data_IF_547767347881
#
_entry.id   IF_547767347881
#
_cell.length_a   1.000
_cell.length_b   1.000
_cell.length_c   1.000
_cell.angle_alpha   90.00
_cell.angle_beta   90.00
_cell.angle_gamma   90.00
#
_symmetry.space_group_name_H-M   'P 1'
#
loop_
_entity.id
_entity.type
_entity.pdbx_description
1 polymer ?
#
# COMPACT_ATOMS: atom_id res chain seq x y z
N UNK A 1 33.57 -45.42 -6.49
CA UNK A 1 33.09 -44.42 -6.95
C UNK A 1 31.53 -45.07 -7.36
N UNK A 2 30.39 -44.28 -6.08
CA UNK A 2 29.23 -44.13 -7.14
C UNK A 2 28.33 -43.51 -5.79
N UNK A 3 28.04 -42.23 -6.81
CA UNK A 3 26.55 -41.36 -6.22
C UNK A 3 26.71 -40.87 -4.85
N UNK A 4 27.00 -40.22 -4.68
CA UNK A 4 26.77 -38.61 -3.64
C UNK A 4 26.15 -37.65 -4.16
N UNK A 5 25.23 -37.73 -4.95
CA UNK A 5 24.33 -36.15 -5.91
C UNK A 5 23.56 -35.79 -5.70
N UNK A 6 22.55 -35.99 -4.76
CA UNK A 6 20.91 -36.10 -4.11
C UNK A 6 21.53 -34.76 -2.82
N UNK A 7 22.02 -33.57 -3.04
CA UNK A 7 22.00 -32.50 -1.90
C UNK A 7 22.10 -31.24 -2.07
N UNK A 8 21.85 -30.72 -3.45
CA UNK A 8 22.08 -29.51 -4.35
C UNK A 8 20.98 -28.40 -4.73
N UNK A 9 19.49 -29.60 -4.76
CA UNK A 9 18.52 -28.71 -5.93
C UNK A 9 17.36 -28.55 -5.33
N UNK A 10 17.32 -28.66 -3.19
CA UNK A 10 15.89 -28.11 -2.48
C UNK A 10 16.32 -26.71 -2.23
N UNK A 11 17.21 -26.33 -2.21
CA UNK A 11 17.23 -24.70 -2.19
C UNK A 11 16.16 -23.61 -2.72
N UNK A 12 16.02 -24.31 -4.05
CA UNK A 12 15.25 -22.68 -4.55
C UNK A 12 13.48 -23.00 -3.94
N UNK A 13 13.55 -23.54 -3.52
CA UNK A 13 11.70 -23.48 -3.18
C UNK A 13 11.14 -23.01 -2.26
N UNK A 14 12.02 -23.00 -1.22
CA UNK A 14 12.52 -22.36 0.08
C UNK A 14 12.40 -20.52 0.31
N UNK A 15 12.55 -20.26 -0.35
CA UNK A 15 12.45 -18.74 -0.44
C UNK A 15 10.82 -18.28 -0.97
N UNK A 16 9.73 -18.64 -1.29
CA UNK A 16 8.80 -18.31 -1.69
C UNK A 16 7.87 -18.89 -0.38
N UNK A 17 8.20 -20.09 0.49
CA UNK A 17 7.46 -20.29 1.40
C UNK A 17 8.01 -19.73 2.71
N UNK A 18 9.65 -19.34 2.49
CA UNK A 18 9.79 -18.58 4.03
C UNK A 18 8.76 -17.28 3.55
N UNK A 19 8.64 -16.70 2.90
CA UNK A 19 8.44 -15.18 2.46
C UNK A 19 6.47 -15.43 2.63
N UNK A 20 6.02 -16.32 2.54
CA UNK A 20 4.63 -16.51 2.38
C UNK A 20 4.53 -16.79 4.44
N UNK A 21 5.18 -17.81 4.79
CA UNK A 21 5.12 -18.03 5.83
C UNK A 21 5.70 -17.00 7.15
N UNK A 22 6.71 -16.68 6.85
CA UNK A 22 6.86 -15.32 8.03
C UNK A 22 6.33 -14.02 7.49
N UNK A 23 6.61 -13.80 6.64
CA UNK A 23 5.90 -12.28 6.03
C UNK A 23 4.23 -11.98 5.24
N UNK A 24 3.70 -13.33 5.56
CA UNK A 24 2.03 -13.48 5.11
C UNK A 24 2.07 -12.82 3.27
N UNK A 25 2.89 -13.26 2.64
CA UNK A 25 2.63 -13.02 1.65
C UNK A 25 2.50 -13.40 0.59
N UNK A 26 1.33 -13.78 0.36
CA UNK A 26 0.77 -14.50 -0.49
C UNK A 26 1.25 -13.71 -1.97
N UNK A 27 0.60 -15.11 -2.78
CA UNK A 27 0.77 -14.99 -4.21
C UNK A 27 0.04 -14.00 -5.02
N UNK A 28 -0.24 -13.10 -5.79
CA UNK A 28 -1.24 -12.20 -6.38
C UNK A 28 -2.07 -12.62 -6.91
N UNK A 29 -3.28 -13.06 -6.29
CA UNK A 29 -4.36 -14.00 -7.50
C UNK A 29 -5.00 -12.52 -7.96
N UNK A 30 -5.46 -12.33 -9.03
CA UNK A 30 -6.68 -11.44 -9.71
C UNK A 30 -7.93 -12.04 -9.27
N UNK A 31 -8.29 -10.58 -8.54
CA UNK A 31 -9.32 -11.00 -7.35
C UNK A 31 -10.58 -9.97 -7.69
N UNK A 32 -11.49 -10.39 -8.02
CA UNK A 32 -13.27 -9.34 -7.72
C UNK A 32 -13.02 -8.07 -7.38
N UNK A 33 -13.72 -6.97 -7.59
CA UNK A 33 -13.88 -5.88 -6.93
C UNK A 33 -14.76 -6.42 -5.43
N UNK A 34 -15.99 -7.46 -5.72
CA UNK A 34 -16.31 -7.65 -4.69
C UNK A 34 -15.34 -8.53 -3.62
N UNK A 35 -14.61 -9.30 -4.28
CA UNK A 35 -13.44 -10.53 -3.36
C UNK A 35 -12.84 -9.44 -2.56
N UNK A 36 -12.10 -8.68 -3.47
CA UNK A 36 -11.23 -7.59 -2.88
C UNK A 36 -12.26 -6.74 -1.46
N UNK A 37 -12.95 -6.14 -1.81
CA UNK A 37 -13.75 -5.56 -0.42
C UNK A 37 -14.15 -6.42 0.39
N UNK A 38 -14.63 -7.47 0.18
CA UNK A 38 -15.04 -8.47 1.43
C UNK A 38 -13.57 -8.84 2.22
N UNK A 39 -12.57 -9.24 1.28
CA UNK A 39 -11.42 -9.82 2.21
C UNK A 39 -10.65 -8.43 3.07
N UNK A 40 -10.91 -6.80 1.91
CA UNK A 40 -10.35 -5.82 3.25
C UNK A 40 -10.87 -5.64 3.85
N UNK A 41 -12.65 -5.17 4.16
CA UNK A 41 -13.65 -5.39 5.26
C UNK A 41 -13.50 -6.50 6.39
N UNK A 42 -13.21 -7.66 6.21
CA UNK A 42 -12.96 -8.31 7.12
C UNK A 42 -12.14 -8.10 8.13
N UNK A 43 -10.89 -7.21 7.69
CA UNK A 43 -9.65 -6.81 8.25
C UNK A 43 -9.86 -5.39 9.00
N UNK A 44 -10.24 -4.53 7.98
CA UNK A 44 -10.83 -3.19 8.05
C UNK A 44 -12.01 -2.37 8.06
N UNK A 45 -13.21 -2.74 9.05
CA UNK A 45 -14.42 -3.02 8.83
C UNK A 45 -14.52 -1.50 9.00
N UNK A 46 -14.07 -0.84 9.41
CA UNK A 46 -14.00 0.77 10.14
C UNK A 46 -13.68 1.67 8.97
N UNK A 47 -12.71 1.14 7.84
CA UNK A 47 -12.29 2.20 7.24
C UNK A 47 -12.80 2.20 5.71
N UNK A 48 -12.70 3.34 5.48
CA UNK A 48 -13.10 4.09 3.90
C UNK A 48 -12.28 2.89 2.73
N UNK A 49 -12.86 2.25 2.31
CA UNK A 49 -12.26 1.09 1.31
C UNK A 49 -11.84 2.22 -0.35
N UNK A 50 -11.41 2.32 -1.17
CA UNK A 50 -11.26 2.79 -2.45
C UNK A 50 -10.22 1.94 -3.25
N UNK A 51 -10.18 1.60 -4.57
CA UNK A 51 -9.23 0.89 -5.51
C UNK A 51 -8.69 2.12 -6.45
N UNK A 52 -7.65 2.24 -7.00
CA UNK A 52 -7.30 2.31 -8.09
C UNK A 52 -8.44 2.00 -9.28
N UNK A 53 -8.55 3.19 -10.29
CA UNK A 53 -9.31 3.17 -11.25
C UNK A 53 -8.12 2.73 -11.97
N UNK A 54 -8.82 1.47 -13.33
CA UNK A 54 -8.25 0.36 -14.02
C UNK A 54 -7.75 0.89 -15.19
N UNK A 55 -8.18 1.73 -15.58
CA UNK A 55 -7.43 2.96 -16.42
C UNK A 55 -6.18 3.61 -16.12
N UNK A 56 -5.83 3.80 -14.72
CA UNK A 56 -5.12 4.00 -14.15
C UNK A 56 -4.10 3.74 -13.81
N UNK A 57 -4.34 2.34 -13.24
CA UNK A 57 -3.35 1.00 -12.40
C UNK A 57 -1.74 1.25 -13.56
N UNK A 58 -2.29 1.02 -14.96
CA UNK A 58 -1.25 0.98 -15.99
C UNK A 58 -0.34 2.54 -16.25
N UNK A 59 -0.76 3.52 -15.51
CA UNK A 59 0.40 4.32 -15.55
C UNK A 59 0.82 4.66 -14.71
N UNK A 60 0.47 4.08 -13.06
CA UNK A 60 0.67 3.72 -12.16
C UNK A 60 2.18 2.99 -12.19
N UNK A 61 1.75 1.98 -12.90
CA UNK A 61 2.66 0.48 -12.87
C UNK A 61 4.29 1.41 -13.99
N UNK A 62 3.72 2.07 -14.92
CA UNK A 62 4.78 2.50 -15.53
C UNK A 62 5.63 3.62 -15.26
N UNK A 63 5.04 4.43 -14.14
CA UNK A 63 5.89 6.04 -13.64
C UNK A 63 7.01 5.23 -12.86
N UNK A 64 7.81 5.90 -12.71
CA UNK A 64 8.99 5.80 -11.73
C UNK A 64 8.72 6.41 -10.43
N UNK A 65 8.62 5.72 -9.60
CA UNK A 65 8.12 5.81 -8.04
C UNK A 65 8.89 7.39 -8.13
N UNK A 66 10.22 7.12 -7.98
CA UNK A 66 11.43 8.61 -7.92
C UNK A 66 12.09 8.59 -8.57
N UNK A 67 13.03 9.45 -8.82
CA UNK A 67 14.07 9.63 -9.90
C UNK A 67 15.08 8.60 -9.90
N UNK A 68 15.23 7.97 -10.93
CA UNK A 68 16.57 6.22 -10.80
C UNK A 68 16.04 5.43 -10.44
N UNK A 69 14.54 5.28 -9.76
CA UNK A 69 13.94 3.85 -9.85
C UNK A 69 13.36 3.41 -10.97
N UNK A 70 13.24 1.78 -11.04
CA UNK A 70 12.73 1.31 -12.20
C UNK A 70 11.16 0.90 -12.38
N UNK A 71 10.48 1.43 -13.48
CA UNK A 71 9.08 1.21 -13.20
C UNK A 71 8.92 1.02 -12.10
N UNK A 72 7.65 0.92 -11.63
CA UNK A 72 6.12 -0.03 -10.61
C UNK A 72 5.90 0.92 -9.47
N UNK A 73 4.74 0.21 -9.39
CA UNK A 73 3.72 0.59 -8.00
C UNK A 73 4.51 -0.21 -6.96
N UNK A 74 4.46 0.47 -5.97
CA UNK A 74 4.54 -0.24 -4.80
C UNK A 74 3.66 -0.38 -3.34
N UNK A 75 3.33 -1.58 -3.12
CA UNK A 75 1.75 -1.15 -2.65
C UNK A 75 2.10 -0.93 -1.33
N UNK A 76 3.40 -1.41 -0.74
CA UNK A 76 3.32 -0.98 0.90
C UNK A 76 3.89 0.61 0.72
N UNK A 77 2.87 1.45 0.70
CA UNK A 77 3.04 2.42 0.68
C UNK A 77 1.49 3.36 1.57
N UNK A 78 2.19 4.54 1.99
CA UNK A 78 1.18 5.17 2.12
C UNK A 78 1.88 7.13 2.18
N UNK A 79 0.98 8.00 2.07
CA UNK A 79 0.93 9.15 2.03
C UNK A 79 0.07 10.11 2.87
N UNK A 80 0.50 11.03 3.48
CA UNK A 80 0.01 12.11 4.49
C UNK A 80 -0.42 13.47 3.51
N UNK A 81 -1.73 13.62 4.03
CA UNK A 81 -1.74 15.08 3.04
C UNK A 81 -2.30 16.17 4.53
N UNK A 82 -2.24 17.47 4.81
CA UNK A 82 -2.50 18.31 5.65
C UNK A 82 -4.27 18.52 5.42
N UNK A 83 -5.27 19.60 5.61
CA UNK A 83 -6.24 19.69 5.66
C UNK A 83 -6.65 20.82 4.31
N UNK A 84 -5.47 21.35 4.04
CA UNK A 84 -5.56 21.76 2.47
C UNK A 84 -5.38 20.85 1.27
N UNK A 85 -5.32 19.81 1.37
CA UNK A 85 -5.14 18.82 0.47
C UNK A 85 -3.31 18.39 0.21
N UNK A 86 -2.85 19.52 0.54
CA UNK A 86 -1.29 19.74 0.34
C UNK A 86 -0.29 18.06 0.87
N UNK A 87 0.48 17.90 0.01
CA UNK A 87 0.95 16.84 0.54
C UNK A 87 2.04 17.17 1.68
N UNK A 88 2.15 16.77 2.99
CA UNK A 88 3.07 16.67 4.13
C UNK A 88 4.25 15.47 3.84
N UNK A 89 3.84 14.52 3.64
CA UNK A 89 4.85 13.65 3.04
C UNK A 89 4.42 12.31 2.50
N UNK A 90 4.86 11.33 1.73
CA UNK A 90 4.98 10.25 1.40
C UNK A 90 6.28 9.10 1.57
N UNK A 91 5.84 7.82 2.09
CA UNK A 91 6.60 6.65 2.02
C UNK A 91 6.33 5.15 0.92
N UNK A 92 7.11 4.76 0.35
CA UNK A 92 6.76 3.74 -0.15
C UNK A 92 7.98 2.44 0.12
N UNK A 93 8.04 1.48 0.33
CA UNK A 93 8.71 0.36 0.68
C UNK A 93 8.45 -0.49 -0.40
N UNK A 94 10.07 -1.20 -1.54
CA UNK A 94 10.41 -2.24 -1.34
C UNK A 94 10.10 -3.56 -0.93
N UNK A 95 10.63 -3.31 0.48
CA UNK A 95 11.17 -4.01 1.26
C UNK A 95 9.73 -4.74 2.24
N UNK A 96 9.80 -6.26 1.82
CA UNK A 96 9.24 -6.82 3.21
C UNK A 96 10.44 -7.29 4.01
N UNK A 97 10.76 -6.50 4.45
CA UNK A 97 11.95 -6.53 5.75
C UNK A 97 11.49 -6.38 7.16
N UNK A 98 12.11 -7.23 8.31
CA UNK A 98 11.61 -7.51 9.31
C UNK A 98 11.32 -6.40 10.67
N UNK A 99 11.08 -5.33 9.78
CA UNK A 99 10.86 -3.91 11.06
C UNK A 99 9.81 -3.80 10.73
N UNK A 100 8.56 -4.14 11.38
CA UNK A 100 7.33 -3.08 11.67
C UNK A 100 7.40 -2.04 11.38
N UNK A 101 6.54 -1.16 10.48
CA UNK A 101 6.73 0.08 10.07
C UNK A 101 6.42 1.16 11.13
N UNK A 102 7.46 1.64 12.00
CA UNK A 102 6.82 2.25 13.34
C UNK A 102 7.61 4.15 12.69
N UNK A 103 5.98 4.82 12.69
CA UNK A 103 6.29 5.91 12.18
C UNK A 103 7.23 6.60 13.42
N UNK A 104 8.00 7.74 13.43
CA UNK A 104 8.76 7.80 14.41
C UNK A 104 8.90 9.48 15.15
N UNK A 105 8.85 10.70 13.80
CA UNK A 105 7.90 11.62 14.27
C UNK A 105 6.84 12.77 13.48
N UNK A 106 6.45 13.21 13.87
CA UNK A 106 5.12 14.27 13.15
C UNK A 106 5.71 15.50 12.99
N UNK A 107 4.83 15.98 11.81
CA UNK A 107 4.60 15.42 10.18
C UNK A 107 5.66 14.44 10.25
N UNK A 108 5.00 12.95 9.08
CA UNK A 108 6.39 12.18 9.19
C UNK A 108 7.12 13.00 8.18
N UNK A 109 8.31 13.21 8.56
CA UNK A 109 9.63 13.22 7.08
C UNK A 109 9.48 12.58 6.30
N UNK A 110 9.54 12.96 5.24
CA UNK A 110 9.81 12.13 4.00
C UNK A 110 11.14 12.27 3.51
N UNK A 111 11.42 11.08 3.71
CA UNK A 111 12.94 11.13 3.05
C UNK A 111 12.87 11.10 1.81
N UNK A 112 12.64 11.76 0.88
CA UNK A 112 11.95 11.98 -0.60
C UNK A 112 11.71 13.08 -0.42
N UNK A 113 12.16 14.05 -1.64
CA UNK A 113 11.44 15.53 -1.95
C UNK A 113 10.08 15.44 -2.26
N UNK A 114 9.48 16.46 -1.72
CA UNK A 114 7.84 16.18 -1.69
C UNK A 114 7.71 17.15 -3.27
N UNK A 115 6.90 16.39 -4.18
CA UNK A 115 6.37 16.99 -5.37
C UNK A 115 5.56 17.57 -5.04
N UNK A 116 5.75 19.08 -5.07
CA UNK A 116 4.86 20.56 -4.72
C UNK A 116 3.43 20.18 -6.01
N UNK A 117 3.20 19.61 -6.57
CA UNK A 117 2.03 19.74 -7.44
C UNK A 117 1.26 18.29 -6.89
N UNK A 118 1.94 17.39 -6.31
CA UNK A 118 1.27 16.59 -5.75
C UNK A 118 0.20 16.56 -4.82
N UNK A 119 -1.21 16.49 -5.05
CA UNK A 119 -2.21 16.90 -3.66
C UNK A 119 -3.23 15.81 -3.90
N UNK A 120 -4.11 15.86 -2.64
CA UNK A 120 -5.14 15.04 -2.66
C UNK A 120 -6.01 14.72 -3.36
N UNK A 121 -6.30 15.87 -5.22
CA UNK A 121 -7.27 15.57 -5.68
C UNK A 121 -6.71 14.82 -7.30
N UNK A 122 -5.34 15.18 -7.07
CA UNK A 122 -4.63 13.56 -7.85
C UNK A 122 -5.22 12.74 -7.28
N UNK A 123 -4.53 11.96 -6.24
CA UNK A 123 -5.41 10.82 -5.83
C UNK A 123 -7.01 10.32 -5.80
N UNK A 124 -7.91 11.18 -5.44
CA UNK A 124 -9.25 11.18 -5.74
C UNK A 124 -9.36 11.02 -7.09
N UNK A 125 -8.59 11.72 -8.29
CA UNK A 125 -9.23 11.73 -9.30
C UNK A 125 -8.62 9.93 -9.91
N UNK A 126 -7.45 9.14 -9.17
CA UNK A 126 -7.29 7.99 -9.24
C UNK A 126 -8.17 6.85 -8.62
N UNK A 127 -8.93 7.10 -7.75
CA UNK A 127 -9.49 6.24 -6.88
C UNK A 127 -10.86 6.12 -6.99
N UNK A 128 -11.66 4.85 -7.08
CA UNK A 128 -13.09 4.40 -7.36
C UNK A 128 -13.86 4.04 -5.69
N UNK A 129 -14.82 4.40 -4.79
CA UNK A 129 -15.07 3.78 -4.31
C UNK A 129 -15.31 2.16 -4.31
N UNK A 130 -14.61 1.45 -3.36
CA UNK A 130 -14.86 -0.07 -3.14
C UNK A 130 -16.54 -0.76 -2.15
N UNK A 131 -16.43 0.50 -1.49
CA UNK A 131 -17.44 -0.05 -0.19
C UNK A 131 -18.65 1.15 -0.42
N UNK A 132 -20.10 0.42 -0.10
CA UNK A 132 -20.82 1.81 0.42
C UNK A 132 -20.88 2.38 1.37
N UNK A 133 -19.69 2.58 2.47
CA UNK A 133 -19.40 3.28 3.75
C UNK A 133 -18.55 4.20 3.15
N UNK A 134 -18.45 4.59 2.21
CA UNK A 134 -16.76 5.69 2.11
C UNK A 134 -17.90 6.94 2.69
N UNK A 135 -16.97 7.36 3.81
CA UNK A 135 -16.53 8.41 3.96
C UNK A 135 -15.74 9.73 2.73
N UNK A 136 -16.40 10.55 2.30
CA UNK A 136 -16.40 10.83 0.82
C UNK A 136 -14.76 11.21 1.25
N UNK A 137 -13.62 10.73 0.22
CA UNK A 137 -12.29 11.66 0.50
C UNK A 137 -12.39 13.02 0.45
N UNK A 138 -13.50 13.39 -0.32
CA UNK A 138 -13.39 15.00 -0.35
C UNK A 138 -13.61 16.05 1.06
N UNK A 139 -13.95 14.88 2.12
CA UNK A 139 -13.72 15.20 3.63
C UNK A 139 -12.69 15.61 4.19
N UNK A 140 -11.42 15.35 3.44
CA UNK A 140 -9.83 15.57 4.03
C UNK A 140 -9.70 17.09 4.85
N UNK A 141 -10.78 17.93 4.48
CA UNK A 141 -10.89 19.40 5.38
C UNK A 141 -11.43 19.59 6.81
N UNK A 142 -11.86 18.35 6.71
CA UNK A 142 -12.78 18.08 8.38
C UNK A 142 -11.59 17.38 9.58
N UNK A 143 -10.37 17.01 8.69
CA UNK A 143 -9.10 16.34 9.62
C UNK A 143 -8.17 17.19 9.08
N UNK A 144 -6.75 17.74 10.28
CA UNK A 144 -5.89 17.84 10.34
C UNK A 144 -4.64 17.03 9.35
N UNK A 145 -4.97 15.84 9.07
CA UNK A 145 -4.02 15.26 8.38
C UNK A 145 -4.94 14.14 7.69
N UNK A 146 -5.25 13.62 6.52
CA UNK A 146 -6.09 12.45 6.04
C UNK A 146 -4.54 11.47 5.43
N UNK A 147 -4.31 10.48 6.12
CA UNK A 147 -3.64 9.31 5.73
C UNK A 147 -4.17 8.51 4.30
N UNK A 148 -3.83 8.35 3.16
CA UNK A 148 -3.91 7.60 2.04
C UNK A 148 -3.12 6.17 2.27
N UNK A 149 -3.32 5.33 2.96
CA UNK A 149 -2.96 3.97 2.78
C UNK A 149 -2.97 3.06 1.81
N UNK A 150 -2.33 2.91 0.90
CA UNK A 150 -2.18 1.76 -0.20
C UNK A 150 -2.14 0.34 0.88
N UNK A 151 -3.00 -0.34 0.57
CA UNK A 151 -2.87 -1.63 0.89
C UNK A 151 -3.05 -2.86 0.22
N UNK A 152 -2.57 -4.00 -0.12
CA UNK A 152 -3.02 -5.27 -0.82
C UNK A 152 -3.57 -6.06 -0.19
N UNK A 153 -4.26 -7.32 -0.46
CA UNK A 153 -5.00 -8.32 0.08
C UNK A 153 -3.50 -9.49 0.50
N UNK A 154 -2.59 -9.34 -0.04
CA UNK A 154 -1.22 -10.26 0.06
C UNK A 154 -0.27 -9.53 0.70
N UNK A 155 -0.64 -8.62 1.36
CA UNK A 155 0.75 -7.98 2.77
C UNK A 155 0.50 -7.95 3.69
N UNK A 156 -0.79 -8.74 4.50
CA UNK A 156 -1.14 -8.45 5.23
C UNK A 156 -0.76 -7.60 6.48
N UNK A 157 0.41 -8.37 7.10
CA UNK A 157 1.08 -7.78 8.25
C UNK A 157 1.18 -6.87 8.18
N UNK A 158 2.39 -6.59 6.85
CA UNK A 158 3.00 -5.05 6.49
C UNK A 158 1.50 -3.71 6.25
N UNK A 159 0.88 -3.88 6.25
CA UNK A 159 -0.46 -3.22 5.84
C UNK A 159 -0.94 -2.86 6.97
N UNK A 160 -1.50 -3.67 7.94
CA UNK A 160 -2.06 -3.65 9.38
C UNK A 160 -0.80 -2.98 10.04
N UNK A 161 0.40 -3.41 10.50
CA UNK A 161 1.07 -2.93 11.13
C UNK A 161 1.32 -1.86 10.47
N UNK A 162 1.38 -0.74 9.92
CA UNK A 162 1.36 0.38 9.26
C UNK A 162 -0.09 1.00 9.43
N UNK A 163 -0.88 0.51 9.33
CA UNK A 163 -1.83 1.31 9.58
C UNK A 163 -2.36 1.66 11.63
N UNK A 164 -2.04 0.36 12.03
CA UNK A 164 -2.00 0.21 13.75
C UNK A 164 -0.83 1.76 14.06
N UNK A 165 0.58 1.52 13.28
CA UNK A 165 1.58 2.92 14.05
C UNK A 165 0.56 4.21 13.71
N UNK A 166 -0.35 4.29 12.43
CA UNK A 166 -0.23 5.49 12.36
C UNK A 166 -1.41 5.83 13.06
N UNK A 167 -2.41 5.07 13.77
CA UNK A 167 -3.41 5.31 14.95
C UNK A 167 -2.92 5.19 16.04
N UNK A 168 -2.23 4.40 16.55
CA UNK A 168 -1.17 4.71 17.80
C UNK A 168 -0.55 6.20 17.70
N UNK A 169 0.04 6.24 16.73
CA UNK A 169 0.79 7.89 16.76
C UNK A 169 -0.35 9.26 16.86
N UNK A 170 -1.01 8.80 15.74
CA UNK A 170 -2.20 9.82 15.67
C UNK A 170 -2.74 10.20 17.05
N UNK A 171 -2.99 9.37 17.89
CA UNK A 171 -3.51 8.98 19.23
C UNK A 171 -3.03 10.01 19.92
N UNK A 172 -1.66 8.87 20.23
CA UNK A 172 -0.57 9.97 21.41
C UNK A 172 -0.44 11.82 20.83
N UNK A 173 -0.65 12.08 20.09
CA UNK A 173 -0.44 13.87 19.56
C UNK A 173 -1.68 14.48 19.24
N UNK A 174 -2.50 14.07 19.65
CA UNK A 174 -4.19 14.75 19.97
C UNK A 174 -4.97 15.03 18.84
N UNK A 175 -4.28 14.74 17.53
CA UNK A 175 -4.78 15.45 16.59
C UNK A 175 -6.03 15.13 15.50
N UNK A 176 -6.66 15.58 14.75
CA UNK A 176 -7.84 14.94 14.11
C UNK A 176 -7.34 14.34 13.10
N UNK A 177 -7.36 13.00 12.57
CA UNK A 177 -7.14 12.23 11.49
C UNK A 177 -7.73 11.57 10.79
N UNK A 178 -7.66 10.95 9.85
CA UNK A 178 -8.34 10.43 8.59
C UNK A 178 -7.51 9.50 8.08
N UNK A 179 -8.01 7.40 8.02
CA UNK A 179 -7.49 6.81 7.26
C UNK A 179 -8.19 6.35 6.74
N UNK A 180 -7.53 6.50 5.00
CA UNK A 180 -8.58 5.83 3.60
C UNK A 180 -7.63 4.59 3.41
N UNK A 181 -8.27 3.84 3.46
CA UNK A 181 -7.45 2.16 2.53
C UNK A 181 -7.70 2.53 1.10
N UNK A 182 -6.70 2.17 0.15
CA UNK A 182 -7.05 2.42 -1.45
C UNK A 182 -6.38 0.55 -1.41
N UNK A 183 -6.89 0.39 -1.99
CA UNK A 183 -6.63 -1.26 -2.30
C UNK A 183 -5.76 -0.98 -3.99
N UNK A 184 -4.14 -2.01 -3.96
CA UNK A 184 -3.58 -1.90 -4.87
C UNK A 184 -3.47 -3.24 -5.72
N UNK A 185 -4.73 -4.02 -4.86
CA UNK A 185 -4.75 -5.10 -5.66
C UNK A 185 -5.18 -5.18 -7.43
N UNK A 186 -4.71 -6.02 -7.94
CA UNK A 186 -4.32 -5.61 -9.49
C UNK A 186 -5.27 -6.62 -10.46
N UNK A 187 -5.92 -6.74 -11.05
CA UNK A 187 -6.24 -7.64 -12.11
C UNK A 187 -5.36 -7.91 -13.32
N UNK A 188 -4.80 -9.11 -13.15
CA UNK A 188 -3.68 -9.74 -13.94
C UNK A 188 -2.33 -9.27 -13.99
N UNK A 189 -1.39 -10.10 -13.80
CA UNK A 189 -0.03 -9.62 -14.37
C UNK A 189 -0.08 -9.09 -15.78
N UNK A 190 0.01 -7.87 -16.50
CA UNK A 190 -0.09 -7.42 -17.95
C UNK A 190 0.93 -8.61 -18.47
N UNK A 191 0.77 -9.19 -19.81
CA UNK A 191 1.02 -10.26 -20.44
C UNK A 191 2.23 -9.42 -20.86
N UNK A 192 2.03 -7.86 -21.38
CA UNK A 192 3.44 -7.00 -21.76
C UNK A 192 4.41 -6.95 -21.11
N UNK A 193 4.45 -7.39 -19.73
CA UNK A 193 5.45 -6.87 -18.51
C UNK A 193 6.40 -8.67 -18.20
N UNK A 194 6.32 -10.20 -19.62
CA UNK A 194 6.36 -10.97 -19.62
C UNK A 194 7.61 -11.34 -20.68
N UNK A 195 8.24 -9.94 -21.14
CA UNK A 195 9.13 -9.58 -21.92
C UNK A 195 11.11 -9.35 -20.96
#
# INVERSE_FOLDING_TARGET
MKAILISFCFCFSSCQVLLSTILGVEEPVAKNDVEIAHNLRNRYPSYPLYRVKENKMDSLLRAEYKTGWGPGFRPIQFICFNNKGKLVTQWASCESGQNSYTLKEFPPRSKYPSNPEFDIKKVIDIVKPLSPDNANLNTYENYEYTYVVYVTSWTDKLSSDLVESIKKYAASNKYTYNIVLVSADYYKTPSSLKN
#
